data_IF_909588142514
#
_entry.id   IF_909588142514
#
_cell.length_a   1.000
_cell.length_b   1.000
_cell.length_c   1.000
_cell.angle_alpha   90.00
_cell.angle_beta   90.00
_cell.angle_gamma   90.00
#
_symmetry.space_group_name_H-M   'P 1'
#
loop_
_entity.id
_entity.type
_entity.pdbx_description
1 polymer ?
#
# COMPACT_ATOMS: atom_id res chain seq x y z
N UNK A 1 -28.42 4.21 -33.68
CA UNK A 1 -27.73 4.67 -32.35
C UNK A 1 -27.30 3.56 -31.54
N UNK A 2 -26.27 3.09 -31.31
CA UNK A 2 -25.35 2.40 -30.67
C UNK A 2 -25.56 2.31 -29.17
N UNK A 3 -26.11 1.04 -28.15
CA UNK A 3 -26.16 1.85 -27.39
C UNK A 3 -24.90 1.95 -26.24
N UNK A 4 -24.38 2.71 -25.51
CA UNK A 4 -22.94 2.92 -24.97
C UNK A 4 -23.20 0.93 -23.61
N UNK A 5 -22.09 1.16 -24.33
CA UNK A 5 -21.51 -0.65 -23.46
C UNK A 5 -21.85 -0.09 -22.25
N UNK A 6 -22.46 -0.91 -21.59
CA UNK A 6 -22.12 -0.72 -20.06
C UNK A 6 -20.83 -1.24 -19.41
N UNK A 7 -20.11 0.12 -19.20
CA UNK A 7 -19.00 -0.77 -18.44
C UNK A 7 -19.68 -1.26 -17.04
N UNK A 8 -19.74 -2.55 -16.26
CA UNK A 8 -20.00 -3.43 -16.02
C UNK A 8 -19.84 -2.71 -14.40
N UNK A 9 -20.54 -2.32 -13.83
CA UNK A 9 -20.04 -2.04 -12.56
C UNK A 9 -19.23 -3.63 -11.63
N UNK A 10 -18.20 -3.21 -11.15
CA UNK A 10 -17.81 -4.15 -10.89
C UNK A 10 -17.19 -4.63 -9.47
N UNK A 11 -17.77 -3.43 -8.75
CA UNK A 11 -17.47 -3.10 -7.07
C UNK A 11 -18.02 -4.48 -6.50
N UNK A 12 -19.17 -5.32 -6.56
CA UNK A 12 -19.52 -6.84 -6.49
C UNK A 12 -18.03 -7.55 -6.47
N UNK A 13 -17.35 -8.11 -7.48
CA UNK A 13 -16.96 -8.76 -7.71
C UNK A 13 -15.02 -8.04 -7.09
N UNK A 14 -15.14 -7.16 -7.09
CA UNK A 14 -13.79 -6.50 -6.37
C UNK A 14 -13.69 -6.62 -5.21
N UNK A 15 -15.45 -6.38 -4.62
CA UNK A 15 -15.60 -6.95 -3.11
C UNK A 15 -15.29 -8.22 -2.68
N UNK A 16 -15.67 -9.24 -3.31
CA UNK A 16 -15.38 -10.92 -3.46
C UNK A 16 -14.34 -11.85 -3.52
N UNK A 17 -13.30 -10.44 -4.33
CA UNK A 17 -12.10 -10.88 -4.36
C UNK A 17 -11.69 -10.73 -3.14
N UNK A 18 -11.49 -9.81 -2.55
CA UNK A 18 -11.04 -8.86 -1.11
C UNK A 18 -11.33 -9.53 0.14
N UNK A 19 -12.95 -10.23 -0.15
CA UNK A 19 -13.02 -10.95 1.51
C UNK A 19 -12.93 -12.65 1.28
N UNK A 20 -12.18 -12.80 0.36
CA UNK A 20 -11.62 -14.01 0.25
C UNK A 20 -10.06 -14.10 0.82
N UNK A 21 -10.10 -15.27 1.90
CA UNK A 21 -9.96 -15.88 3.16
C UNK A 21 -8.05 -15.10 2.72
N UNK A 22 -7.46 -15.19 1.94
CA UNK A 22 -5.77 -14.69 1.67
C UNK A 22 -6.06 -13.42 1.38
N UNK A 23 -7.01 -12.70 0.72
CA UNK A 23 -6.98 -11.46 0.40
C UNK A 23 -7.21 -10.19 1.92
N UNK A 24 -8.41 -10.96 2.88
CA UNK A 24 -8.47 -10.69 3.56
C UNK A 24 -7.73 -10.35 5.20
N UNK A 25 -6.38 -11.71 5.12
CA UNK A 25 -5.39 -11.56 5.43
C UNK A 25 -4.20 -10.60 5.57
N UNK A 26 -3.92 -10.39 3.97
CA UNK A 26 -3.18 -9.64 3.31
C UNK A 26 -3.59 -8.11 4.09
N UNK A 27 -4.59 -7.66 3.67
CA UNK A 27 -5.57 -6.40 3.88
C UNK A 27 -5.36 -6.08 5.68
N UNK A 28 -5.93 -7.16 6.47
CA UNK A 28 -5.54 -6.84 7.73
C UNK A 28 -4.25 -6.32 7.85
N UNK A 29 -2.80 -6.99 7.50
CA UNK A 29 -1.66 -6.73 7.68
C UNK A 29 -1.28 -5.45 6.82
N UNK A 30 -1.76 -5.13 5.83
CA UNK A 30 -1.32 -3.71 5.45
C UNK A 30 -2.00 -2.47 6.15
N UNK A 31 -3.05 -2.69 6.63
CA UNK A 31 -3.96 -1.93 7.28
C UNK A 31 -3.52 -1.54 8.54
N UNK A 32 -3.13 -2.78 9.38
CA UNK A 32 -2.03 -2.38 10.71
C UNK A 32 -0.95 -2.01 10.12
N UNK A 33 -0.08 -2.38 9.01
CA UNK A 33 1.13 -1.73 9.15
C UNK A 33 1.17 0.60 9.05
N UNK A 34 0.13 0.12 8.29
CA UNK A 34 -0.20 1.71 7.95
C UNK A 34 -0.78 2.44 8.76
N UNK A 35 -1.38 2.23 10.01
CA UNK A 35 -2.32 2.55 10.67
C UNK A 35 -3.44 3.03 10.16
N UNK A 36 -4.43 2.48 9.49
CA UNK A 36 -5.82 2.86 8.89
C UNK A 36 -6.34 1.73 9.46
N UNK A 37 -7.85 2.06 9.54
CA UNK A 37 -9.00 1.27 9.77
C UNK A 37 -8.95 -0.35 8.50
N UNK A 38 -8.81 -1.07 8.28
CA UNK A 38 -9.49 -2.45 7.87
C UNK A 38 -10.54 -2.29 6.45
N UNK A 39 -11.71 -1.83 7.04
CA UNK A 39 -12.29 -1.24 5.94
C UNK A 39 -12.20 -0.27 5.08
N UNK A 40 -11.50 0.54 5.16
CA UNK A 40 -10.94 1.70 4.58
C UNK A 40 -9.61 1.46 3.87
N UNK A 41 -8.57 0.38 4.06
CA UNK A 41 -7.84 -0.15 3.28
C UNK A 41 -9.13 -1.05 2.06
N UNK A 42 -9.94 -1.93 2.39
CA UNK A 42 -10.76 -2.14 1.28
C UNK A 42 -11.54 -1.13 0.27
N UNK A 43 -11.80 -0.30 0.66
CA UNK A 43 -12.38 0.74 0.10
C UNK A 43 -10.89 1.30 -0.79
N UNK A 44 -10.03 1.56 -0.71
CA UNK A 44 -9.17 2.11 -1.08
C UNK A 44 -8.39 1.43 -2.36
N UNK A 45 -8.20 0.27 -2.37
CA UNK A 45 -8.41 -0.97 -2.93
C UNK A 45 -9.30 -0.97 -3.94
N UNK A 46 -10.55 -1.05 -3.69
CA UNK A 46 -11.19 -1.07 -4.46
C UNK A 46 -12.01 -0.12 -5.60
N UNK A 47 -11.60 0.91 -4.48
CA UNK A 47 -11.57 2.59 -6.22
C UNK A 47 -10.14 2.36 -6.78
N UNK A 48 -8.95 1.96 -6.64
CA UNK A 48 -8.01 2.36 -7.13
C UNK A 48 -7.39 1.46 -8.23
N UNK A 49 -7.34 -0.04 -7.69
CA UNK A 49 -7.22 -0.88 -8.46
C UNK A 49 -7.89 -1.76 -9.41
N UNK A 50 -7.34 -2.03 -10.08
CA UNK A 50 -8.00 -3.06 -11.36
C UNK A 50 -8.40 -4.74 -10.96
N UNK A 51 -9.10 -5.54 -11.94
CA UNK A 51 -9.90 -6.51 -11.12
C UNK A 51 -8.50 -7.45 -11.29
N UNK A 52 -7.16 -7.26 -12.45
CA UNK A 52 -6.18 -7.86 -12.59
C UNK A 52 -5.14 -7.93 -11.20
N UNK A 53 -4.90 -6.28 -10.77
CA UNK A 53 -4.07 -6.31 -10.26
C UNK A 53 -4.70 -6.80 -8.57
N UNK A 54 -6.17 -6.35 -8.29
CA UNK A 54 -6.49 -7.39 -7.16
C UNK A 54 -6.18 -9.00 -7.33
N UNK A 55 -6.93 -9.80 -8.27
CA UNK A 55 -6.42 -11.13 -8.30
C UNK A 55 -5.02 -11.59 -7.97
N UNK A 56 -4.30 -10.83 -8.27
CA UNK A 56 -2.43 -11.11 -8.11
C UNK A 56 -1.97 -10.74 -6.73
N UNK A 57 -2.86 -9.71 -6.07
CA UNK A 57 -2.67 -8.91 -5.09
C UNK A 57 -1.66 -9.48 -3.58
N UNK A 58 -2.47 -10.73 -3.45
CA UNK A 58 -1.33 -11.77 -2.02
C UNK A 58 -0.19 -12.31 -2.64
N UNK A 59 0.15 -12.58 -4.11
CA UNK A 59 1.30 -13.29 -4.41
C UNK A 59 2.39 -12.30 -4.46
N UNK A 60 2.06 -11.04 -5.51
CA UNK A 60 2.81 -9.64 -5.27
C UNK A 60 3.10 -9.17 -3.71
N UNK A 61 2.19 -9.09 -3.03
CA UNK A 61 2.40 -8.87 -1.45
C UNK A 61 3.52 -9.65 -1.06
N UNK A 62 3.14 -11.23 -0.67
CA UNK A 62 4.36 -11.96 -0.72
C UNK A 62 5.62 -12.41 -0.98
N UNK A 63 5.81 -11.60 -2.32
CA UNK A 63 7.39 -11.25 -2.88
C UNK A 63 7.48 -10.41 -2.45
N UNK A 64 6.97 -8.96 -2.37
CA UNK A 64 7.26 -8.01 -1.98
C UNK A 64 7.97 -7.86 -0.71
N UNK A 65 7.20 -8.50 0.29
CA UNK A 65 8.31 -8.69 1.76
C UNK A 65 9.08 -9.58 1.66
N UNK A 66 9.85 -10.25 1.00
CA UNK A 66 10.88 -10.97 0.76
C UNK A 66 11.58 -10.08 0.08
N UNK A 67 11.76 -9.39 -1.23
CA UNK A 67 12.21 -7.86 -1.52
C UNK A 67 12.58 -6.87 -0.16
N UNK A 68 11.48 -6.84 0.74
CA UNK A 68 11.60 -5.83 1.58
C UNK A 68 12.83 -6.10 2.77
N UNK A 69 12.76 -7.29 3.27
CA UNK A 69 13.54 -7.92 4.31
C UNK A 69 15.36 -7.90 3.41
N UNK A 70 15.44 -7.84 2.13
CA UNK A 70 16.79 -7.77 1.60
C UNK A 70 17.28 -6.03 1.58
N UNK A 71 16.18 -5.08 1.54
CA UNK A 71 16.32 -4.06 1.93
C UNK A 71 17.17 -2.98 2.71
N UNK A 72 18.22 -1.98 2.36
CA UNK A 72 18.68 -1.19 3.70
C UNK A 72 17.42 -0.44 4.18
N UNK A 73 17.83 0.07 5.55
CA UNK A 73 17.03 1.08 6.42
C UNK A 73 17.67 2.19 5.61
N UNK A 74 15.94 3.35 5.62
CA UNK A 74 14.80 3.15 5.88
C UNK A 74 14.23 2.51 5.07
N UNK A 75 14.44 1.89 4.03
CA UNK A 75 13.19 1.49 2.63
C UNK A 75 13.08 0.11 3.66
N UNK A 76 13.85 -0.57 4.07
CA UNK A 76 12.93 -2.26 4.52
C UNK A 76 11.67 -1.01 5.52
N UNK A 77 11.96 -0.63 6.77
CA UNK A 77 11.09 -0.28 7.80
C UNK A 77 9.80 0.20 7.13
N UNK A 78 9.73 1.04 5.87
CA UNK A 78 8.65 1.62 5.57
C UNK A 78 8.01 1.04 4.39
N UNK A 79 8.47 -0.27 3.73
CA UNK A 79 8.38 -1.17 2.90
C UNK A 79 8.07 -0.16 1.74
N UNK A 80 9.32 0.30 1.34
CA UNK A 80 9.26 1.11 0.07
C UNK A 80 8.36 0.87 -1.38
N UNK A 81 10.12 -0.50 -1.35
CA UNK A 81 9.43 -1.23 -2.76
C UNK A 81 8.12 -2.12 -2.41
N UNK A 82 7.41 -2.62 -1.16
CA UNK A 82 6.34 -3.28 -1.39
C UNK A 82 5.09 -2.14 -1.53
N UNK A 83 5.03 -0.99 -1.52
CA UNK A 83 4.29 -0.34 -1.77
C UNK A 83 4.17 0.91 -2.56
N UNK A 84 5.20 0.67 -3.53
CA UNK A 84 4.92 1.25 -4.82
C UNK A 84 5.00 0.53 -5.74
N UNK A 85 5.76 -0.36 -5.84
CA UNK A 85 5.81 -1.84 -7.15
C UNK A 85 4.85 -2.69 -7.00
N UNK A 86 5.16 -3.75 -5.62
CA UNK A 86 4.50 -4.81 -5.22
C UNK A 86 3.06 -4.70 -5.25
N UNK A 87 2.39 -3.51 -4.12
CA UNK A 87 1.26 -3.20 -3.89
C UNK A 87 1.03 -2.01 -3.67
N UNK A 88 0.66 -1.29 -5.24
CA UNK A 88 1.17 0.12 -5.50
C UNK A 88 -0.17 1.08 -4.76
N UNK A 89 0.09 1.03 -3.35
CA UNK A 89 -0.86 1.81 -2.44
C UNK A 89 -0.07 3.18 -2.58
N UNK A 90 1.02 3.14 -2.05
CA UNK A 90 1.51 4.78 -2.14
C UNK A 90 2.39 5.24 -3.35
N UNK A 91 1.85 6.62 -4.42
CA UNK A 91 3.12 6.31 -5.29
C UNK A 91 4.08 6.57 -5.21
N UNK A 92 4.90 6.45 -6.46
CA UNK A 92 6.25 6.49 -6.09
C UNK A 92 7.11 8.21 -5.97
N UNK A 93 6.57 8.60 -6.09
CA UNK A 93 6.84 10.31 -5.79
C UNK A 93 6.84 10.31 -4.73
N UNK A 94 5.94 10.24 -3.98
CA UNK A 94 5.35 10.19 -3.13
C UNK A 94 6.36 9.68 -2.02
N UNK A 95 5.92 8.33 -2.18
CA UNK A 95 7.25 7.54 -1.55
C UNK A 95 8.70 8.41 -1.28
N UNK A 96 9.26 8.51 -2.43
CA UNK A 96 10.64 9.21 -2.34
C UNK A 96 10.66 10.06 -1.86
N UNK A 97 9.61 11.34 -1.91
CA UNK A 97 9.52 12.34 -0.58
C UNK A 97 9.71 11.76 0.96
N UNK A 98 9.10 10.94 0.98
CA UNK A 98 8.89 10.36 2.45
C UNK A 98 10.07 9.43 2.71
N UNK A 99 10.71 8.65 1.89
CA UNK A 99 12.13 8.23 2.13
C UNK A 99 13.43 9.82 2.06
N UNK A 100 13.51 10.49 1.71
CA UNK A 100 13.89 11.69 1.52
C UNK A 100 13.75 12.64 2.80
N UNK A 101 12.79 12.43 2.94
CA UNK A 101 12.46 13.44 4.67
C UNK A 101 12.94 12.68 5.07
N UNK A 102 12.66 11.30 5.51
CA UNK A 102 13.07 10.36 6.76
C UNK A 102 14.63 10.34 6.77
N UNK A 103 15.70 10.68 5.23
CA UNK A 103 16.88 10.36 5.63
C UNK A 103 17.17 11.59 5.88
N UNK A 104 17.10 12.65 5.81
CA UNK A 104 17.08 14.29 6.27
C UNK A 104 17.07 14.56 7.30
N UNK A 105 16.15 13.48 8.05
CA UNK A 105 15.71 13.58 9.54
C UNK A 105 16.86 12.36 10.48
N UNK A 106 17.45 11.60 9.47
CA UNK A 106 18.46 10.91 10.61
C UNK A 106 19.39 11.21 10.26
N UNK A 107 20.20 12.45 9.22
CA UNK A 107 21.31 12.83 9.03
C UNK A 107 21.22 14.13 10.05
N UNK A 108 20.11 14.66 10.49
CA UNK A 108 20.07 15.65 11.03
C UNK A 108 20.17 15.31 12.89
N UNK A 109 20.43 14.10 13.21
CA UNK A 109 20.17 13.37 14.56
C UNK A 109 19.18 12.99 14.99
N UNK A 110 17.93 13.16 14.32
CA UNK A 110 16.75 12.21 14.62
C UNK A 110 16.92 10.74 15.04
N UNK A 111 16.65 9.92 15.56
CA UNK A 111 16.50 8.37 16.02
C UNK A 111 15.86 8.35 14.82
N UNK A 112 16.14 6.82 14.11
CA UNK A 112 15.83 6.08 12.93
C UNK A 112 14.60 5.79 13.52
N UNK A 113 14.07 5.15 14.55
CA UNK A 113 12.39 5.02 14.78
C UNK A 113 11.45 6.14 14.89
N UNK A 114 11.95 7.72 15.24
CA UNK A 114 11.02 8.63 15.21
C UNK A 114 11.30 9.04 13.82
N UNK A 115 12.38 9.38 13.48
CA UNK A 115 11.95 9.11 11.77
C UNK A 115 11.43 8.29 10.77
N UNK A 116 11.09 6.97 11.17
CA UNK A 116 10.18 6.04 10.21
C UNK A 116 9.05 6.18 10.96
N UNK A 117 8.77 6.30 12.08
CA UNK A 117 7.47 6.95 12.49
C UNK A 117 7.14 8.12 11.70
N UNK A 118 7.39 8.85 11.69
CA UNK A 118 6.89 10.33 10.99
C UNK A 118 6.76 9.87 9.31
N UNK A 119 7.29 8.67 8.51
CA UNK A 119 7.62 8.72 7.54
C UNK A 119 6.11 7.78 7.63
N UNK A 120 6.00 6.77 8.23
CA UNK A 120 4.38 6.35 8.29
C UNK A 120 3.43 7.04 8.44
N UNK A 121 2.91 7.84 9.05
CA UNK A 121 2.42 8.84 9.13
C UNK A 121 2.03 9.52 8.14
N UNK A 122 2.89 10.03 6.94
CA UNK A 122 2.65 10.56 6.09
C UNK A 122 2.25 9.83 5.36
N UNK A 123 2.83 8.16 4.75
CA UNK A 123 2.20 7.09 4.23
C UNK A 123 0.62 7.50 4.29
N UNK A 124 0.00 6.79 5.78
CA UNK A 124 -1.03 6.96 6.44
C UNK A 124 -1.78 7.98 5.45
N UNK A 125 -1.84 9.23 5.36
CA UNK A 125 -2.00 10.39 5.01
C UNK A 125 -2.33 10.45 3.65
N UNK A 126 -1.77 9.09 2.54
CA UNK A 126 -1.57 9.06 1.39
C UNK A 126 -3.09 8.47 1.41
N UNK A 127 -3.41 7.57 2.07
CA UNK A 127 -4.58 6.95 2.35
C UNK A 127 -5.66 7.59 2.93
N UNK A 128 -5.64 8.64 3.72
CA UNK A 128 -6.30 8.98 4.02
C UNK A 128 -7.04 10.61 3.67
N UNK A 129 -6.16 10.74 2.89
CA UNK A 129 -6.68 12.30 2.33
C UNK A 129 -8.08 11.90 1.35
#
# INVERSE_FOLDING_TARGET
MREPMYEKDLTAMKYAILESRRHDGMVREIAAEIGVPQLRMRRYLMDRFDMLLLENLPARYEQGKKIREDSPEPERQLGSHLYTHAVPIIDREAMEQILKSVREMVRKGTPLDQAIHSGRERMRKEITA
#
